data_IF_512642385744
#
_entry.id   IF_512642385744
#
_cell.length_a   1.000
_cell.length_b   1.000
_cell.length_c   1.000
_cell.angle_alpha   90.00
_cell.angle_beta   90.00
_cell.angle_gamma   90.00
#
_symmetry.space_group_name_H-M   'P 1'
#
loop_
_entity.id
_entity.type
_entity.pdbx_description
1 polymer ?
#
# COMPACT_ATOMS: atom_id res chain seq x y z
N UNK A 1 6.04 7.11 -8.66
CA UNK A 1 5.22 6.48 -8.31
C UNK A 1 5.56 5.61 -6.62
N UNK A 2 6.47 5.34 -6.44
CA UNK A 2 6.45 5.11 -5.04
C UNK A 2 6.11 6.30 -4.12
N UNK A 3 6.58 7.40 -4.17
CA UNK A 3 6.08 8.62 -3.75
C UNK A 3 4.50 8.76 -3.12
N UNK A 4 4.21 8.39 -4.58
CA UNK A 4 2.36 8.85 -4.14
C UNK A 4 2.19 7.61 -3.13
N UNK A 5 2.25 6.63 -3.17
CA UNK A 5 2.13 5.22 -2.90
C UNK A 5 2.54 5.65 -1.25
N UNK A 6 4.03 6.38 -0.64
CA UNK A 6 4.31 5.97 0.24
C UNK A 6 3.38 6.94 0.74
N UNK A 7 2.87 8.16 0.69
CA UNK A 7 2.04 9.03 0.95
C UNK A 7 0.48 9.04 1.30
N UNK A 8 -0.18 8.29 0.35
CA UNK A 8 -1.39 7.41 0.51
C UNK A 8 -0.78 6.89 2.07
N UNK A 9 -0.10 5.49 1.92
CA UNK A 9 0.36 4.97 3.42
C UNK A 9 0.37 5.66 4.38
N UNK A 10 1.39 6.45 4.54
CA UNK A 10 1.57 7.67 5.96
C UNK A 10 0.31 7.83 6.75
N UNK A 11 -0.62 8.92 5.27
CA UNK A 11 -1.52 9.26 5.53
C UNK A 11 -2.65 7.88 5.94
N UNK A 12 -3.00 6.77 5.57
CA UNK A 12 -3.74 6.04 6.19
C UNK A 12 -3.47 5.27 7.49
N UNK A 13 -2.01 4.85 7.63
CA UNK A 13 -1.65 4.59 8.57
C UNK A 13 -1.30 5.49 9.91
N UNK A 14 -1.28 6.77 9.52
CA UNK A 14 -0.59 7.48 10.64
C UNK A 14 1.03 7.24 10.74
N UNK A 15 1.81 7.23 9.74
CA UNK A 15 3.27 6.87 10.21
C UNK A 15 3.87 7.87 8.98
N UNK A 16 5.62 8.46 9.45
CA UNK A 16 5.96 9.19 8.58
C UNK A 16 6.22 8.47 7.38
N UNK A 17 6.26 9.29 6.08
CA UNK A 17 6.84 8.78 4.76
C UNK A 17 8.35 8.28 4.73
N UNK A 18 8.81 9.13 5.71
CA UNK A 18 10.41 8.80 5.70
C UNK A 18 10.99 7.30 6.68
N UNK A 19 9.87 6.76 7.25
CA UNK A 19 9.73 5.43 8.01
C UNK A 19 9.65 4.12 6.72
N UNK A 20 8.76 4.83 5.59
CA UNK A 20 8.22 3.61 5.02
C UNK A 20 9.53 3.74 3.60
N UNK A 21 9.62 2.18 3.28
CA UNK A 21 10.77 1.38 2.72
C UNK A 21 10.03 0.43 1.49
N UNK A 22 10.60 -0.24 0.39
CA UNK A 22 9.83 -0.85 -0.17
C UNK A 22 10.31 -2.45 0.42
N UNK A 23 10.58 -2.10 1.62
CA UNK A 23 10.49 -3.68 2.88
C UNK A 23 10.06 -3.26 4.00
N UNK A 24 9.29 -2.05 4.14
CA UNK A 24 8.65 -2.07 5.52
C UNK A 24 7.37 -3.12 5.24
N UNK A 25 7.31 -3.78 6.01
CA UNK A 25 6.20 -4.55 6.12
C UNK A 25 4.62 -4.05 7.07
N UNK A 26 3.72 -4.29 6.23
CA UNK A 26 2.60 -3.67 6.69
C UNK A 26 2.13 -3.77 8.27
N UNK A 27 2.37 -5.01 8.72
CA UNK A 27 2.08 -5.67 9.86
C UNK A 27 2.62 -6.00 11.08
N UNK A 28 3.72 -6.27 10.18
CA UNK A 28 5.33 -6.51 11.61
C UNK A 28 5.69 -5.08 11.56
N UNK A 29 6.03 -4.23 10.80
CA UNK A 29 6.34 -2.68 10.93
C UNK A 29 5.45 -1.57 11.05
N UNK A 30 4.61 -1.79 10.79
CA UNK A 30 3.91 -0.58 10.84
C UNK A 30 2.26 -0.92 12.26
N UNK A 31 1.93 -2.17 12.39
CA UNK A 31 1.03 -2.02 13.15
C UNK A 31 -0.25 -2.67 12.56
N UNK A 32 -0.31 -2.67 11.08
CA UNK A 32 -1.58 -2.46 10.93
C UNK A 32 -2.44 -3.81 10.72
N UNK A 33 -3.32 -3.44 11.01
CA UNK A 33 -5.06 -4.65 11.25
C UNK A 33 -5.36 -4.76 9.68
N UNK A 34 -5.80 -5.67 9.90
CA UNK A 34 -6.73 -6.26 8.56
C UNK A 34 -7.62 -4.83 7.85
N UNK A 35 -8.19 -4.31 9.12
CA UNK A 35 -9.21 -2.74 8.77
C UNK A 35 -8.23 -2.14 7.64
N UNK A 36 -6.57 -2.01 8.73
CA UNK A 36 -6.66 -0.86 8.34
C UNK A 36 -5.68 -0.89 6.82
N UNK A 37 -5.46 -2.28 6.66
CA UNK A 37 -5.04 -2.74 4.78
C UNK A 37 -6.39 -2.69 3.99
N UNK A 38 -7.48 -3.03 4.60
CA UNK A 38 -8.47 -3.02 3.61
C UNK A 38 -8.81 -0.83 3.25
N UNK A 39 -8.46 -0.27 4.33
CA UNK A 39 -8.90 1.25 3.86
C UNK A 39 -7.56 1.51 3.32
N UNK A 40 -6.45 1.18 3.73
CA UNK A 40 -5.11 1.38 2.28
C UNK A 40 -5.67 0.85 1.36
N UNK A 41 -6.05 -0.10 0.84
CA UNK A 41 -6.26 -0.76 -0.12
C UNK A 41 -7.27 0.28 -1.18
N UNK A 42 -8.24 0.58 -0.26
CA UNK A 42 -9.62 1.84 -1.02
C UNK A 42 -8.70 2.75 -1.22
N UNK A 43 -8.27 3.30 -0.69
CA UNK A 43 -7.62 4.51 -0.93
C UNK A 43 -6.29 4.74 -1.85
N UNK A 44 -5.84 3.65 -2.26
CA UNK A 44 -5.03 3.53 -3.56
C UNK A 44 -5.76 3.26 -4.57
N UNK A 45 -6.87 2.39 -4.49
CA UNK A 45 -7.66 2.25 -6.00
C UNK A 45 -8.78 3.78 -6.13
N UNK A 46 -8.61 4.61 -5.11
CA UNK A 46 -9.56 5.50 -5.30
C UNK A 46 -8.31 7.03 -5.49
N UNK A 47 -7.26 6.80 -4.99
CA UNK A 47 -5.87 7.89 -5.54
C UNK A 47 -5.12 7.91 -7.20
N UNK A 48 -5.42 6.15 -7.78
CA UNK A 48 -4.74 5.65 -8.58
C UNK A 48 -5.66 4.91 -9.75
N UNK A 49 -7.21 5.07 -9.51
CA UNK A 49 -8.18 5.56 -10.42
C UNK A 49 -8.35 3.14 -10.92
N UNK A 50 -8.01 2.76 -9.87
CA UNK A 50 -7.76 1.32 -10.53
C UNK A 50 -8.13 0.44 -9.51
N UNK A 51 -8.78 -1.41 -9.92
CA UNK A 51 -9.07 -1.93 -8.66
C UNK A 51 -7.82 -2.74 -8.45
N UNK A 52 -8.27 -3.12 -7.54
CA UNK A 52 -7.32 -4.33 -6.47
C UNK A 52 -7.97 -5.40 -6.37
N UNK A 53 -7.85 -6.71 -6.84
CA UNK A 53 -9.04 -8.00 -6.52
C UNK A 53 -8.57 -8.02 -5.03
N UNK A 54 -9.73 -8.57 -4.23
CA UNK A 54 -9.15 -9.06 -2.76
C UNK A 54 -8.14 -10.05 -2.69
N UNK A 55 -8.16 -11.11 -3.79
CA UNK A 55 -7.05 -11.93 -3.39
C UNK A 55 -5.80 -11.48 -3.48
N UNK A 56 -5.81 -10.27 -4.46
CA UNK A 56 -4.13 -9.52 -4.37
C UNK A 56 -4.05 -8.78 -3.42
N UNK A 57 -4.71 -8.41 -3.05
CA UNK A 57 -4.71 -7.84 -1.19
C UNK A 57 -3.65 -8.68 -0.29
N UNK A 58 -4.63 -9.95 -0.33
CA UNK A 58 -4.06 -10.73 0.66
C UNK A 58 -2.73 -11.07 0.82
N UNK A 59 -1.80 -10.62 -0.29
CA UNK A 59 -0.95 -10.96 -0.77
C UNK A 59 0.14 -9.92 -0.32
N UNK A 60 0.05 -8.62 -0.19
CA UNK A 60 0.12 -7.68 0.21
C UNK A 60 1.08 -7.84 1.35
N UNK A 61 2.55 -7.54 2.07
CA UNK A 61 2.82 -8.26 2.78
C UNK A 61 3.77 -6.65 3.20
N UNK A 62 4.55 -6.34 2.28
CA UNK A 62 5.62 -5.46 1.96
C UNK A 62 5.17 -4.11 1.49
N UNK A 63 5.60 -2.47 1.48
CA UNK A 63 5.01 -1.46 0.63
C UNK A 63 5.81 -2.32 -0.74
N UNK A 64 6.56 -2.78 -1.07
CA UNK A 64 7.17 -3.10 -2.61
C UNK A 64 6.38 -4.23 -3.07
N UNK A 65 5.74 -5.06 -2.61
CA UNK A 65 4.39 -5.62 -2.87
C UNK A 65 3.03 -5.33 -3.67
N UNK A 66 3.17 -4.14 -2.67
CA UNK A 66 1.97 -3.02 -3.10
C UNK A 66 2.40 -2.53 -4.70
N UNK A 67 3.70 -1.78 -4.79
CA UNK A 67 4.14 -0.67 -5.48
C UNK A 67 4.62 -1.68 -6.77
N UNK A 68 5.01 -2.90 -6.64
CA UNK A 68 5.15 -3.81 -7.71
C UNK A 68 3.98 -4.39 -8.65
N UNK A 69 2.71 -4.59 -7.86
CA UNK A 69 1.15 -4.75 -8.21
C UNK A 69 1.15 -3.68 -9.22
N UNK A 70 1.26 -2.64 -8.23
CA UNK A 70 0.72 -0.86 -9.06
C UNK A 70 1.38 -0.94 -10.77
N UNK A 71 3.00 -1.14 -10.59
CA UNK A 71 3.71 -0.91 -11.68
C UNK A 71 3.39 -2.17 -12.82
N UNK A 72 2.85 -3.72 -12.92
CA UNK A 72 2.51 -4.05 -13.59
C UNK A 72 1.20 -3.72 -14.17
N UNK A 73 0.32 -3.34 -12.98
CA UNK A 73 -1.21 -3.08 -13.84
C UNK A 73 -1.59 -1.46 -14.27
N UNK A 74 -0.97 -0.83 -13.95
CA UNK A 74 -0.77 0.89 -14.93
C UNK A 74 0.38 1.00 -15.30
N UNK A 75 1.51 0.24 -15.33
CA UNK A 75 2.67 0.30 -16.65
C UNK A 75 3.64 1.11 -16.15
N UNK A 76 3.91 1.57 -14.51
CA UNK A 76 4.54 2.55 -14.51
C UNK A 76 5.68 1.91 -13.04
#
# INVERSE_FOLDING_TARGET
MLEKIRAIIADKLSVNEDEITMETAFIDDLNADSLDIVELIMALEDELDMEIADEDAEKFVTVGDVVEYIKEHKGE
#
